data_IF_399969690867
#
_entry.id   IF_399969690867
#
_cell.length_a   1.000
_cell.length_b   1.000
_cell.length_c   1.000
_cell.angle_alpha   90.00
_cell.angle_beta   90.00
_cell.angle_gamma   90.00
#
_symmetry.space_group_name_H-M   'P 1'
#
loop_
_entity.id
_entity.type
_entity.pdbx_description
1 polymer ?
#
# COMPACT_ATOMS: atom_id res chain seq x y z
N UNK A 1 -6.25 -8.09 1.80
CA UNK A 1 -5.13 -7.91 2.09
C UNK A 1 -3.91 -6.97 1.84
N UNK A 2 -2.60 -6.46 2.53
CA UNK A 2 -1.77 -5.79 2.75
C UNK A 2 -0.60 -6.44 2.79
N UNK A 3 0.08 -6.37 1.92
CA UNK A 3 1.70 -6.76 1.86
C UNK A 3 3.00 -5.68 2.32
N UNK A 4 3.75 -5.49 3.17
CA UNK A 4 4.63 -4.63 2.64
C UNK A 4 6.39 -4.84 2.86
N UNK A 5 6.66 -4.57 2.26
CA UNK A 5 8.15 -5.19 1.68
C UNK A 5 9.41 -4.06 2.31
N UNK A 6 9.95 -4.36 2.68
CA UNK A 6 11.43 -3.28 3.18
C UNK A 6 12.28 -4.27 1.67
N UNK A 7 13.01 -2.88 1.64
CA UNK A 7 14.17 -3.33 1.28
C UNK A 7 15.44 -2.02 1.38
N UNK A 8 16.35 -2.87 2.43
CA UNK A 8 17.28 -1.68 3.11
C UNK A 8 18.35 -1.42 1.40
N UNK A 9 18.74 -2.24 0.91
CA UNK A 9 19.78 -2.19 -0.23
C UNK A 9 19.86 -0.55 -1.42
N UNK A 10 17.87 -1.01 -1.65
CA UNK A 10 17.15 0.09 -2.58
C UNK A 10 17.12 1.53 -1.86
N UNK A 11 16.89 1.28 -0.33
CA UNK A 11 16.06 1.88 1.11
C UNK A 11 14.72 2.80 0.38
N UNK A 12 14.05 1.06 0.23
CA UNK A 12 12.66 1.52 -0.33
C UNK A 12 11.87 0.97 0.98
N UNK A 13 10.78 1.42 0.93
CA UNK A 13 9.26 0.71 1.65
C UNK A 13 8.31 0.76 1.28
N UNK A 14 7.57 -0.48 0.32
CA UNK A 14 6.68 -0.97 -0.61
C UNK A 14 5.30 -1.38 -0.19
N UNK A 15 4.18 -0.63 -0.59
CA UNK A 15 2.89 -1.35 0.10
C UNK A 15 2.22 -1.95 -0.81
N UNK A 16 1.66 -3.02 -0.86
CA UNK A 16 0.42 -3.79 -1.98
C UNK A 16 -0.30 -3.87 -1.45
N UNK A 17 -1.46 -3.49 -1.98
CA UNK A 17 -3.22 -3.76 -1.78
C UNK A 17 -3.49 -4.74 -3.04
N UNK A 18 -4.23 -5.79 -2.51
CA UNK A 18 -5.79 -6.30 -3.23
C UNK A 18 -6.50 -5.48 -3.52
N UNK A 19 -7.18 -4.03 -2.93
CA UNK A 19 -8.04 -3.39 -3.59
C UNK A 19 -8.76 -3.30 -4.52
N UNK A 20 -9.40 -2.37 -5.07
CA UNK A 20 -10.09 -2.38 -6.32
C UNK A 20 -9.02 -1.40 -7.14
N UNK A 21 -8.05 -0.92 -6.56
CA UNK A 21 -7.35 -0.21 -7.39
C UNK A 21 -7.56 0.97 -7.78
N UNK A 22 -6.89 1.53 -8.79
CA UNK A 22 -7.58 3.32 -9.34
C UNK A 22 -7.79 3.04 -11.24
N UNK A 23 -8.14 3.81 -11.31
CA UNK A 23 -8.29 4.46 -12.98
C UNK A 23 -7.46 5.83 -13.11
N UNK A 24 -6.75 6.12 -14.53
CA UNK A 24 -6.21 7.63 -14.31
C UNK A 24 -6.73 8.84 -13.66
N UNK A 25 -8.22 8.47 -14.30
CA UNK A 25 -8.66 10.08 -13.71
C UNK A 25 -8.78 9.75 -12.06
N UNK A 26 -9.16 8.91 -11.70
CA UNK A 26 -9.16 8.66 -10.27
C UNK A 26 -7.69 8.72 -9.09
N UNK A 27 -7.14 8.46 -10.11
CA UNK A 27 -5.63 9.06 -8.99
C UNK A 27 -5.31 10.22 -9.62
N UNK A 28 -5.66 11.17 -10.47
CA UNK A 28 -5.35 12.80 -10.74
C UNK A 28 -6.20 13.15 -9.45
N UNK A 29 -7.66 12.82 -9.86
CA UNK A 29 -8.68 13.40 -8.38
C UNK A 29 -7.97 13.24 -6.99
N UNK A 30 -7.91 12.21 -6.67
CA UNK A 30 -7.39 11.57 -5.05
C UNK A 30 -6.26 11.26 -4.63
N UNK A 31 -5.20 11.47 -5.76
CA UNK A 31 -3.51 11.86 -4.83
C UNK A 31 -3.14 13.02 -5.72
N UNK A 32 -3.40 13.25 -7.05
CA UNK A 32 -3.01 15.02 -7.22
C UNK A 32 -3.44 15.83 -6.64
N UNK A 33 -4.94 15.94 -6.06
CA UNK A 33 -5.33 17.23 -5.23
C UNK A 33 -5.41 17.23 -3.98
N UNK A 34 -4.50 17.68 -3.11
CA UNK A 34 -4.67 17.50 -1.93
C UNK A 34 -5.72 17.82 -0.99
N UNK A 35 -6.17 17.06 -0.18
CA UNK A 35 -7.10 17.03 0.71
C UNK A 35 -8.37 16.71 0.07
N UNK A 36 -8.41 15.85 -0.83
CA UNK A 36 -9.65 15.26 -1.70
C UNK A 36 -9.12 13.84 -1.57
N UNK A 37 -10.86 12.96 -1.30
CA UNK A 37 -10.74 11.62 -0.69
C UNK A 37 -12.06 11.31 -1.04
N UNK A 38 -11.55 9.92 -2.09
CA UNK A 38 -12.42 8.99 -2.84
C UNK A 38 -13.00 8.30 -1.56
N UNK A 39 -13.09 8.56 -0.39
CA UNK A 39 -13.97 7.72 0.72
C UNK A 39 -15.34 8.07 0.59
N UNK A 40 -15.65 9.32 0.71
CA UNK A 40 -17.45 9.94 0.82
C UNK A 40 -17.67 9.16 -0.56
N UNK A 41 -17.27 9.39 -1.84
CA UNK A 41 -17.50 8.43 -3.17
C UNK A 41 -17.79 7.46 -3.22
N UNK A 42 -16.70 6.67 -2.53
CA UNK A 42 -16.87 5.36 -2.75
C UNK A 42 -17.96 5.03 -1.19
N UNK A 43 -18.05 5.43 -0.40
CA UNK A 43 -19.40 5.39 0.81
C UNK A 43 -20.91 5.12 0.12
N UNK A 44 -20.85 6.31 -1.05
CA UNK A 44 -21.99 6.59 -1.11
C UNK A 44 -22.34 5.92 -3.01
N UNK A 45 -20.96 4.93 -3.18
CA UNK A 45 -21.31 4.23 -4.54
C UNK A 45 -21.90 2.92 -3.90
N UNK A 46 -21.10 2.63 -2.93
CA UNK A 46 -21.34 1.29 -2.35
C UNK A 46 -21.96 0.72 -0.83
N UNK A 47 -22.90 2.03 -0.59
CA UNK A 47 -23.48 1.82 0.66
C UNK A 47 -24.20 1.04 1.13
N UNK A 48 -24.63 0.11 0.19
CA UNK A 48 -25.70 -1.15 0.64
C UNK A 48 -24.16 -2.24 0.69
N UNK A 49 -22.75 -2.16 0.72
CA UNK A 49 -21.89 -3.37 0.71
C UNK A 49 -21.27 -2.89 1.72
N UNK A 50 -20.75 -1.97 2.04
CA UNK A 50 -19.59 -1.55 3.03
C UNK A 50 -20.12 -0.62 4.52
N UNK A 51 -19.59 -1.67 5.50
CA UNK A 51 -19.75 -0.72 6.60
C UNK A 51 -19.05 0.50 7.08
N UNK A 52 -19.17 1.66 6.99
CA UNK A 52 -18.66 3.13 7.30
C UNK A 52 -17.34 2.55 8.11
N UNK A 53 -17.33 1.66 9.47
CA UNK A 53 -16.61 1.63 9.78
C UNK A 53 -14.73 0.99 9.37
N UNK A 54 -15.02 0.04 8.21
CA UNK A 54 -13.91 -0.15 7.68
C UNK A 54 -13.34 1.03 6.86
N UNK A 55 -13.96 1.94 6.82
CA UNK A 55 -12.66 3.07 5.88
C UNK A 55 -12.55 4.34 6.69
N UNK A 56 -10.89 3.90 6.71
CA UNK A 56 -10.05 4.90 7.70
C UNK A 56 -9.88 6.24 7.79
N UNK A 57 -9.55 6.70 6.17
CA UNK A 57 -9.48 7.45 5.72
C UNK A 57 -10.42 8.22 5.05
N UNK A 58 -10.96 9.81 5.62
CA UNK A 58 -11.54 9.96 4.90
C UNK A 58 -11.37 11.94 5.25
N UNK A 59 -10.06 12.05 4.93
CA UNK A 59 -9.47 13.76 4.50
C UNK A 59 -8.75 13.86 3.27
N UNK A 60 -7.93 12.53 3.09
CA UNK A 60 -7.38 12.64 1.43
C UNK A 60 -5.92 13.21 1.61
N UNK A 61 -5.42 13.54 3.00
CA UNK A 61 -3.93 14.09 3.37
C UNK A 61 -3.24 12.66 3.73
N UNK A 62 -3.68 11.53 4.43
CA UNK A 62 -3.05 10.78 4.58
C UNK A 62 -2.13 10.15 3.79
N UNK A 63 -2.11 10.12 2.37
CA UNK A 63 -1.10 9.92 0.94
C UNK A 63 0.00 10.86 1.29
N UNK A 64 0.08 12.21 1.54
CA UNK A 64 1.00 12.69 1.53
C UNK A 64 2.07 13.17 2.65
N UNK A 65 1.76 12.33 4.07
CA UNK A 65 2.51 11.79 5.24
C UNK A 65 3.74 11.07 4.32
N UNK A 66 3.55 10.86 3.64
CA UNK A 66 4.79 9.84 2.87
C UNK A 66 5.54 10.53 2.42
N UNK A 67 5.51 11.63 2.14
CA UNK A 67 6.49 12.95 1.84
C UNK A 67 7.48 13.07 3.33
N UNK A 68 7.00 13.21 4.16
CA UNK A 68 7.54 13.11 5.40
C UNK A 68 9.04 12.40 5.54
N UNK A 69 9.04 11.02 5.06
CA UNK A 69 9.62 9.99 5.16
C UNK A 69 10.50 9.43 3.59
N UNK A 70 9.77 10.45 2.98
CA UNK A 70 10.53 9.91 1.33
C UNK A 70 10.86 11.12 0.51
N UNK A 71 12.08 10.45 -0.07
CA UNK A 71 12.10 12.08 -1.50
C UNK A 71 11.58 12.01 -2.76
N UNK A 72 11.16 10.45 -2.86
CA UNK A 72 10.14 9.52 -4.09
C UNK A 72 9.04 9.14 -3.83
N UNK A 73 8.05 9.04 -4.14
CA UNK A 73 7.44 7.94 -3.98
C UNK A 73 6.07 7.88 -5.64
N UNK A 74 6.29 6.52 -5.72
CA UNK A 74 5.48 5.57 -7.22
C UNK A 74 4.34 5.26 -6.63
N UNK A 75 3.40 4.82 -7.60
CA UNK A 75 2.45 4.55 -7.22
C UNK A 75 2.06 3.44 -8.31
N UNK A 76 1.86 2.32 -8.35
CA UNK A 76 1.67 1.28 -9.85
C UNK A 76 -0.17 0.70 -9.23
N UNK A 77 -1.13 1.24 -10.23
CA UNK A 77 -2.28 1.11 -9.92
C UNK A 77 -3.03 0.23 -10.68
N UNK A 78 -4.10 -0.87 -10.69
CA UNK A 78 -4.87 -1.40 -11.97
C UNK A 78 -6.02 -1.38 -11.10
N UNK A 79 -7.25 -0.73 -11.84
CA UNK A 79 -8.60 -0.74 -11.02
C UNK A 79 -9.44 -2.01 -11.64
N UNK A 80 -10.29 -2.48 -10.78
CA UNK A 80 -10.83 -3.02 -10.92
C UNK A 80 -12.47 -3.17 -12.16
N UNK A 81 -12.08 -1.54 -12.79
CA UNK A 81 -13.20 -1.56 -13.73
C UNK A 81 -13.09 -1.91 -14.77
N UNK A 82 -13.52 -2.72 -15.92
CA UNK A 82 -13.27 -3.44 -17.24
C UNK A 82 -12.88 -2.35 -17.95
N UNK A 83 -11.72 -2.91 -18.45
CA UNK A 83 -11.06 -2.43 -19.67
C UNK A 83 -10.30 -0.92 -19.43
N UNK A 84 -10.09 -1.14 -17.85
CA UNK A 84 -9.42 0.20 -17.28
C UNK A 84 -8.02 -0.24 -17.75
N UNK A 85 -6.50 0.47 -18.41
CA UNK A 85 -5.66 0.65 -18.03
C UNK A 85 -5.10 0.72 -16.97
N UNK A 86 -3.49 -0.24 -16.73
CA UNK A 86 -2.87 0.00 -15.46
C UNK A 86 -2.00 1.54 -15.59
N UNK A 87 -2.00 2.03 -14.40
CA UNK A 87 -1.61 3.33 -14.22
C UNK A 87 0.13 3.45 -12.97
N UNK A 88 1.01 4.09 -13.70
CA UNK A 88 1.78 4.81 -13.01
C UNK A 88 1.66 6.14 -12.83
N UNK A 89 2.23 6.51 -11.48
CA UNK A 89 2.31 7.69 -11.14
C UNK A 89 3.73 7.46 -10.27
N UNK A 90 4.11 9.28 -10.36
CA UNK A 90 5.11 9.23 -9.66
C UNK A 90 5.64 10.99 -9.53
N UNK A 91 6.05 10.89 -8.33
CA UNK A 91 6.42 12.48 -7.88
C UNK A 91 7.40 12.21 -6.74
N UNK A 92 8.70 13.35 -7.02
CA UNK A 92 9.67 13.40 -5.85
C UNK A 92 9.80 14.41 -4.38
N UNK A 93 8.54 14.89 -4.28
CA UNK A 93 8.18 15.33 -3.53
C UNK A 93 7.59 17.12 -3.66
N UNK A 94 8.31 17.40 -5.26
CA UNK A 94 8.12 18.62 -5.44
C UNK A 94 6.73 19.13 -5.93
N UNK A 95 6.62 20.36 -6.92
CA UNK A 95 5.19 20.76 -7.07
C UNK A 95 4.60 19.76 -8.40
N UNK A 96 5.51 18.87 -8.54
CA UNK A 96 5.58 18.32 -10.06
C UNK A 96 5.52 17.03 -9.69
N UNK A 97 4.35 16.24 -11.12
CA UNK A 97 4.36 14.45 -10.91
C UNK A 97 3.79 14.27 -12.50
N UNK A 98 4.51 13.23 -12.32
CA UNK A 98 3.96 12.44 -14.03
C UNK A 98 3.81 11.58 -13.74
N UNK A 99 2.40 11.07 -14.91
CA UNK A 99 1.46 9.77 -14.65
C UNK A 99 1.78 9.19 -16.06
N UNK A 100 1.70 8.23 -16.18
CA UNK A 100 1.89 7.21 -17.30
C UNK A 100 1.04 6.26 -17.35
N UNK A 101 0.75 4.84 -18.60
CA UNK A 101 0.60 3.72 -18.27
C UNK A 101 1.84 3.03 -17.45
N UNK A 102 1.08 2.36 -16.57
CA UNK A 102 1.78 1.51 -15.80
C UNK A 102 2.00 -0.32 -16.00
N UNK A 103 2.73 -0.52 -15.41
CA UNK A 103 2.71 -1.81 -15.92
C UNK A 103 1.83 -3.26 -14.84
N UNK A 104 0.59 -3.03 -14.00
CA UNK A 104 0.18 -3.78 -13.42
C UNK A 104 -0.60 -4.58 -13.93
N UNK A 105 -0.20 -6.00 -13.99
CA UNK A 105 -1.67 -6.91 -14.20
C UNK A 105 -2.71 -7.15 -13.52
N UNK A 106 -2.36 -7.21 -12.23
CA UNK A 106 -3.24 -7.57 -11.03
C UNK A 106 -4.18 -6.10 -10.50
N UNK A 107 -5.67 -5.95 -10.08
CA UNK A 107 -6.38 -5.36 -9.79
C UNK A 107 -5.51 -4.99 -8.03
N UNK A 108 -5.53 -3.91 -8.24
CA UNK A 108 -4.99 -3.35 -6.37
C UNK A 108 -4.07 -1.99 -6.43
N UNK A 109 -3.27 -1.80 -5.86
CA UNK A 109 -2.73 -0.70 -5.76
C UNK A 109 -0.93 -1.13 -5.00
N UNK A 110 0.17 -0.88 -5.67
CA UNK A 110 1.34 -0.70 -4.85
C UNK A 110 1.93 0.58 -4.75
N UNK A 111 2.26 0.94 -3.69
CA UNK A 111 2.95 2.30 -3.68
C UNK A 111 4.29 1.98 -2.74
N UNK A 112 5.41 2.41 -3.17
CA UNK A 112 6.86 2.65 -3.17
C UNK A 112 7.20 3.72 -2.25
N UNK A 113 7.79 3.79 -1.30
CA UNK A 113 8.32 4.71 -0.77
C UNK A 113 10.05 5.09 -0.95
N UNK A 114 10.42 5.61 -1.78
CA UNK A 114 12.14 5.72 -1.70
C UNK A 114 12.75 7.09 -0.49
N UNK A 115 12.82 5.83 0.54
CA UNK A 115 13.12 6.51 1.54
C UNK A 115 14.29 7.79 1.63
N UNK A 116 13.84 8.98 2.25
CA UNK A 116 15.24 10.33 2.90
C UNK A 116 15.74 9.72 3.89
N UNK A 117 17.21 10.17 3.87
CA UNK A 117 18.67 9.85 4.68
C UNK A 117 18.03 9.65 5.97
N UNK A 118 17.01 10.63 6.53
CA UNK A 118 16.54 10.45 8.33
C UNK A 118 15.34 9.87 8.57
N UNK A 119 15.20 9.02 7.30
CA UNK A 119 13.74 8.19 7.81
C UNK A 119 14.59 6.36 7.44
N UNK A 120 15.87 6.31 7.13
CA UNK A 120 16.15 5.26 6.28
C UNK A 120 16.06 4.11 7.76
N UNK A 121 15.96 3.72 9.18
CA UNK A 121 15.47 3.46 10.49
C UNK A 121 14.22 2.40 9.95
N UNK A 122 13.33 3.01 8.83
CA UNK A 122 12.02 2.19 8.44
C UNK A 122 12.50 1.35 7.15
N UNK A 123 13.41 1.19 6.66
CA UNK A 123 14.23 0.11 5.81
C UNK A 123 14.49 -0.36 6.45
N UNK A 124 14.11 -1.14 7.97
CA UNK A 124 14.21 -2.15 8.70
C UNK A 124 13.37 -2.98 8.97
N UNK A 125 13.56 -4.53 9.02
CA UNK A 125 12.47 -5.05 9.14
C UNK A 125 11.72 -5.11 10.22
N UNK A 126 12.66 -5.29 11.39
CA UNK A 126 12.41 -5.03 12.95
C UNK A 126 11.40 -3.70 13.15
N UNK A 127 11.89 -2.49 12.58
CA UNK A 127 11.52 -1.34 12.76
C UNK A 127 9.97 -1.30 12.31
N UNK A 128 9.82 -1.70 11.09
CA UNK A 128 8.25 -2.12 10.05
C UNK A 128 7.46 -2.59 10.98
N UNK A 129 7.86 -3.59 11.46
CA UNK A 129 7.26 -4.63 12.61
C UNK A 129 6.86 -4.08 13.55
N UNK A 130 8.00 -3.14 13.84
CA UNK A 130 7.15 -2.49 15.66
C UNK A 130 6.44 -1.56 15.35
N UNK A 131 6.37 -0.48 13.86
CA UNK A 131 5.32 0.37 13.41
C UNK A 131 3.96 -0.15 13.42
N UNK A 132 3.81 -1.07 12.50
CA UNK A 132 3.03 -2.06 11.82
C UNK A 132 1.50 -2.19 13.27
N UNK A 133 2.74 -3.37 14.32
CA UNK A 133 2.22 -3.66 15.34
C UNK A 133 1.65 -2.72 16.58
N UNK A 134 2.17 -1.28 16.48
CA UNK A 134 1.47 -0.35 17.47
C UNK A 134 0.60 0.56 16.73
N UNK A 135 0.36 0.22 15.38
CA UNK A 135 -0.37 1.37 14.44
C UNK A 135 -1.65 0.32 13.83
N UNK A 136 -1.00 -0.68 13.62
CA UNK A 136 -2.40 -1.21 12.67
C UNK A 136 -2.89 -2.33 13.26
N UNK A 137 -2.45 -2.97 14.62
CA UNK A 137 -2.75 -4.21 14.98
C UNK A 137 -4.65 -4.47 15.16
N UNK A 138 -5.03 -3.35 14.99
CA UNK A 138 -6.69 -3.19 15.01
C UNK A 138 -7.68 -3.48 13.22
N UNK A 139 -6.51 -3.08 12.61
CA UNK A 139 -7.28 -3.39 11.47
C UNK A 139 -8.08 -3.96 10.52
N UNK A 140 -9.00 -4.19 10.33
CA UNK A 140 -9.85 -5.58 9.74
C UNK A 140 -9.38 -6.09 8.46
N UNK A 141 -7.88 -5.91 8.14
CA UNK A 141 -7.19 -7.05 7.34
C UNK A 141 -5.70 -6.78 7.48
N UNK A 142 -5.77 -8.36 6.93
CA UNK A 142 -4.61 -9.73 7.01
C UNK A 142 -3.22 -8.25 6.51
N UNK A 143 -2.29 -7.71 7.22
CA UNK A 143 -1.34 -7.27 7.15
C UNK A 143 0.36 -8.52 6.71
N UNK A 144 1.22 -8.31 6.04
CA UNK A 144 2.15 -9.41 5.71
C UNK A 144 3.29 -8.74 5.58
N UNK A 145 4.58 -8.39 6.54
CA UNK A 145 5.67 -8.09 6.51
C UNK A 145 7.25 -8.92 5.54
N UNK A 146 7.39 -8.99 4.89
CA UNK A 146 8.69 -9.26 4.39
C UNK A 146 9.95 -8.23 4.19
N UNK A 147 11.13 -8.93 4.10
CA UNK A 147 12.05 -8.52 3.59
C UNK A 147 12.61 -8.56 2.11
N UNK A 148 12.42 -7.85 0.87
CA UNK A 148 12.87 -8.10 -0.13
C UNK A 148 14.48 -8.82 -0.32
N UNK A 149 14.03 -10.25 -1.32
CA UNK A 149 15.36 -11.02 -1.23
C UNK A 149 15.85 -11.92 -0.55
N UNK A 150 15.04 -12.15 0.82
CA UNK A 150 14.73 -13.06 1.65
C UNK A 150 14.08 -14.31 1.22
N UNK A 151 14.31 -15.29 1.00
CA UNK A 151 13.47 -16.46 0.77
C UNK A 151 12.72 -16.86 1.84
N UNK A 152 11.61 -16.96 1.60
CA UNK A 152 10.55 -17.56 2.80
C UNK A 152 11.46 -18.60 3.50
N UNK A 153 11.61 -18.21 5.21
CA UNK A 153 12.04 -19.20 5.94
C UNK A 153 11.09 -20.13 6.53
N UNK A 154 11.14 -21.44 5.96
CA UNK A 154 10.34 -22.55 6.56
C UNK A 154 9.98 -23.03 7.91
N UNK A 155 9.32 -23.50 9.29
CA UNK A 155 9.54 -24.19 10.28
C UNK A 155 9.12 -25.39 9.90
N UNK A 156 9.42 -26.71 10.25
CA UNK A 156 8.79 -27.72 10.44
C UNK A 156 8.39 -27.79 11.42
N UNK A 157 6.91 -28.07 11.95
CA UNK A 157 5.76 -28.40 12.60
C UNK A 157 5.19 -29.36 12.10
N UNK A 158 4.85 -30.23 13.25
CA UNK A 158 3.95 -31.44 13.34
C UNK A 158 2.77 -31.56 12.78
N UNK A 159 2.18 -32.16 12.29
CA UNK A 159 0.65 -32.03 11.89
C UNK A 159 -0.61 -32.25 12.76
N UNK A 160 0.04 -32.14 14.16
CA UNK A 160 -1.17 -31.98 15.05
C UNK A 160 -0.91 -30.21 15.83
N UNK A 161 -0.14 -29.54 15.45
CA UNK A 161 0.33 -28.31 15.67
C UNK A 161 -0.02 -27.15 14.67
N UNK A 162 -0.22 -27.70 13.60
CA UNK A 162 -0.39 -26.68 12.25
C UNK A 162 -2.04 -25.83 12.81
N UNK A 163 -1.61 -25.01 12.33
CA UNK A 163 -3.05 -23.51 13.10
C UNK A 163 -3.69 -23.15 11.54
N UNK A 164 -5.19 -22.81 11.52
CA UNK A 164 -5.69 -22.10 10.23
C UNK A 164 -5.02 -21.37 9.70
N UNK A 165 -4.01 -20.17 10.60
CA UNK A 165 -3.51 -19.33 9.86
C UNK A 165 -2.08 -19.52 9.60
N UNK A 166 -1.35 -20.74 9.07
CA UNK A 166 -0.50 -21.23 8.82
C UNK A 166 -0.57 -21.57 7.43
N UNK A 167 0.71 -21.52 6.46
CA UNK A 167 0.67 -21.64 5.24
C UNK A 167 1.51 -22.90 4.82
N UNK A 168 0.94 -23.96 4.94
CA UNK A 168 1.90 -25.62 4.58
C UNK A 168 2.27 -25.38 3.50
N UNK A 169 3.33 -25.81 3.15
CA UNK A 169 4.14 -26.19 1.66
C UNK A 169 4.58 -27.77 1.90
#
# INVERSE_FOLDING_TARGET
KIQVIVNPDEKTLKFIDNGIGMTDSEVEEYITQIAFSGAADFLEKYKDKTNEDQIIGHFGLGFYSAFMVADKVTIETQSWQKDAKPVHWECDGNSEYSMSEGARTQRGTEITLYLNDDSLEFANEYKAREVIEKYCSFMPVEIYLSKEGKEPEYETIDEDDVKPEDTVV
#
